data_IF_292403077410
#
_entry.id   IF_292403077410
#
_cell.length_a   1.000
_cell.length_b   1.000
_cell.length_c   1.000
_cell.angle_alpha   90.00
_cell.angle_beta   90.00
_cell.angle_gamma   90.00
#
_symmetry.space_group_name_H-M   'P 1'
#
loop_
_entity.id
_entity.type
_entity.pdbx_description
1 polymer ?
#
# COMPACT_ATOMS: atom_id res chain seq x y z
N UNK A 1 42.66 -32.38 -27.87
CA UNK A 1 42.58 -30.15 -28.47
C UNK A 1 40.82 -30.78 -28.76
N UNK A 2 40.49 -29.05 -28.28
CA UNK A 2 39.33 -28.85 -29.25
C UNK A 2 39.34 -28.45 -30.24
N UNK A 3 38.49 -28.85 -31.49
CA UNK A 3 38.71 -28.19 -33.00
C UNK A 3 37.87 -26.79 -32.38
N UNK A 4 38.41 -25.93 -33.36
CA UNK A 4 37.54 -24.89 -33.33
C UNK A 4 36.53 -24.94 -34.32
N UNK A 5 36.00 -23.59 -34.73
CA UNK A 5 34.53 -23.87 -35.48
C UNK A 5 35.07 -24.57 -37.19
N UNK A 6 34.08 -24.70 -37.78
CA UNK A 6 34.12 -25.53 -39.03
C UNK A 6 34.81 -26.65 -39.33
N UNK A 7 35.76 -27.12 -38.34
CA UNK A 7 36.67 -28.40 -38.40
C UNK A 7 35.65 -29.62 -37.80
N UNK A 8 35.71 -30.63 -38.98
CA UNK A 8 35.33 -32.14 -38.27
C UNK A 8 34.84 -32.14 -36.95
N UNK A 9 34.11 -32.81 -36.65
CA UNK A 9 33.77 -33.34 -34.83
C UNK A 9 33.09 -35.18 -35.47
N UNK A 10 32.93 -35.61 -34.33
CA UNK A 10 32.35 -36.63 -34.51
C UNK A 10 31.10 -36.50 -33.40
N UNK A 11 31.64 -36.32 -31.85
CA UNK A 11 30.68 -35.70 -30.76
C UNK A 11 30.93 -33.84 -30.22
N UNK A 12 29.78 -33.48 -29.60
CA UNK A 12 29.84 -31.95 -29.22
C UNK A 12 31.18 -31.52 -28.10
N UNK A 13 31.75 -32.84 -27.89
CA UNK A 13 33.12 -32.74 -26.58
C UNK A 13 34.17 -32.40 -27.71
N UNK A 14 34.40 -32.91 -29.01
CA UNK A 14 35.44 -32.30 -29.89
C UNK A 14 35.38 -31.33 -30.09
N UNK A 15 34.42 -30.11 -30.18
CA UNK A 15 34.15 -28.48 -30.43
C UNK A 15 34.54 -28.17 -29.36
N UNK A 16 35.46 -26.92 -29.56
CA UNK A 16 35.36 -25.87 -28.65
C UNK A 16 33.75 -25.28 -27.66
N UNK A 17 32.97 -24.80 -28.87
CA UNK A 17 31.57 -24.80 -28.34
C UNK A 17 30.99 -25.63 -27.64
N UNK A 18 31.14 -26.98 -27.94
CA UNK A 18 30.53 -27.89 -27.38
C UNK A 18 29.45 -28.84 -28.68
N UNK A 19 29.60 -28.12 -29.77
CA UNK A 19 28.36 -28.41 -30.37
C UNK A 19 28.94 -29.00 -32.11
N UNK A 20 28.53 -29.75 -32.37
CA UNK A 20 28.78 -30.50 -33.35
C UNK A 20 27.73 -30.35 -34.55
N UNK A 21 27.62 -30.52 -35.42
CA UNK A 21 26.34 -30.23 -36.28
C UNK A 21 26.84 -31.03 -37.88
N UNK A 22 26.54 -31.68 -38.11
CA UNK A 22 26.57 -32.18 -39.60
C UNK A 22 27.91 -32.94 -39.39
N UNK A 23 28.58 -33.11 -38.45
CA UNK A 23 30.21 -33.66 -38.23
C UNK A 23 31.13 -32.37 -38.83
N UNK A 24 30.81 -31.30 -38.31
CA UNK A 24 31.15 -29.82 -38.25
C UNK A 24 31.11 -28.88 -37.03
N UNK A 25 32.20 -28.34 -36.21
CA UNK A 25 31.79 -27.46 -35.25
C UNK A 25 31.08 -26.24 -35.60
N UNK A 26 30.33 -25.94 -34.89
CA UNK A 26 29.10 -24.98 -34.81
C UNK A 26 29.85 -23.60 -33.92
N UNK A 27 29.80 -22.50 -34.65
CA UNK A 27 29.96 -21.27 -33.00
C UNK A 27 28.75 -21.46 -32.04
N UNK A 28 29.05 -21.22 -30.64
CA UNK A 28 27.97 -21.24 -29.94
C UNK A 28 26.98 -20.11 -30.13
N UNK A 29 25.76 -20.67 -29.66
CA UNK A 29 24.39 -19.67 -30.03
C UNK A 29 23.49 -20.13 -29.01
N UNK A 30 22.58 -19.23 -28.40
CA UNK A 30 21.58 -19.09 -27.50
C UNK A 30 20.23 -19.96 -27.71
N UNK A 31 20.68 -21.16 -28.12
CA UNK A 31 19.65 -22.18 -28.73
C UNK A 31 19.94 -23.37 -28.74
N UNK A 32 21.70 -23.82 -28.88
CA UNK A 32 21.91 -24.76 -29.37
C UNK A 32 21.97 -25.99 -28.49
N UNK A 33 21.69 -25.61 -27.05
CA UNK A 33 21.12 -26.81 -26.52
C UNK A 33 22.36 -27.24 -25.39
N UNK A 34 23.31 -26.39 -25.14
CA UNK A 34 24.78 -26.46 -24.52
C UNK A 34 25.04 -25.40 -23.95
N UNK A 35 25.57 -25.35 -22.14
CA UNK A 35 25.89 -24.29 -22.01
C UNK A 35 27.41 -24.10 -22.25
N UNK A 36 27.87 -22.94 -23.41
CA UNK A 36 28.97 -22.62 -23.72
C UNK A 36 28.65 -20.84 -23.85
N UNK A 37 30.00 -20.32 -24.77
CA UNK A 37 30.28 -19.06 -24.71
C UNK A 37 30.26 -18.03 -23.49
N UNK A 38 29.41 -17.03 -23.32
CA UNK A 38 29.40 -15.89 -22.36
C UNK A 38 27.93 -16.97 -21.24
N UNK A 39 27.21 -17.37 -21.68
CA UNK A 39 26.01 -18.16 -20.99
C UNK A 39 25.85 -18.51 -19.75
N UNK A 40 25.00 -17.92 -18.61
CA UNK A 40 25.50 -18.39 -17.59
C UNK A 40 24.55 -19.32 -17.00
N UNK A 41 23.11 -19.98 -18.23
CA UNK A 41 23.12 -20.94 -18.24
C UNK A 41 22.50 -21.39 -19.65
N UNK A 42 22.44 -22.92 -20.00
CA UNK A 42 22.12 -23.32 -21.12
C UNK A 42 21.23 -22.50 -21.80
N UNK A 43 21.76 -22.18 -22.91
CA UNK A 43 21.17 -21.12 -23.84
C UNK A 43 20.05 -19.74 -23.18
N UNK A 44 20.61 -18.93 -21.99
CA UNK A 44 20.19 -18.00 -21.74
C UNK A 44 21.44 -17.28 -20.74
N UNK A 45 21.16 -16.56 -20.81
CA UNK A 45 22.11 -15.24 -19.60
C UNK A 45 23.30 -14.89 -20.39
N UNK A 46 23.98 -13.65 -19.94
CA UNK A 46 25.20 -13.38 -20.68
C UNK A 46 24.83 -12.22 -21.75
N UNK A 47 25.36 -12.60 -22.87
CA UNK A 47 24.72 -11.79 -24.12
C UNK A 47 23.58 -12.36 -24.39
N UNK A 48 23.16 -13.26 -24.38
CA UNK A 48 21.92 -13.73 -24.66
C UNK A 48 20.42 -13.18 -24.45
N UNK A 49 19.98 -12.75 -25.68
CA UNK A 49 18.52 -12.24 -25.54
C UNK A 49 17.83 -12.40 -24.62
N UNK A 50 17.84 -14.09 -24.31
CA UNK A 50 17.13 -14.70 -23.40
C UNK A 50 17.54 -14.61 -21.94
N UNK A 51 16.54 -14.20 -21.12
CA UNK A 51 16.69 -14.39 -19.64
C UNK A 51 16.66 -15.94 -19.43
N UNK A 52 17.27 -16.16 -18.22
CA UNK A 52 17.05 -17.25 -17.41
C UNK A 52 15.72 -17.45 -17.23
N UNK A 53 15.16 -18.64 -16.75
CA UNK A 53 14.22 -18.84 -15.66
C UNK A 53 14.62 -19.05 -14.35
N UNK A 54 13.98 -18.75 -13.03
CA UNK A 54 14.15 -19.14 -12.22
C UNK A 54 14.58 -20.37 -12.08
N UNK A 55 15.58 -20.19 -10.70
CA UNK A 55 16.67 -21.41 -10.08
C UNK A 55 17.84 -21.95 -11.50
N UNK A 56 17.59 -21.31 -12.54
CA UNK A 56 18.91 -21.35 -13.53
C UNK A 56 20.18 -20.63 -13.22
N UNK A 57 21.30 -20.80 -13.63
CA UNK A 57 22.88 -20.21 -13.09
C UNK A 57 22.66 -18.63 -14.07
N UNK A 58 22.91 -17.78 -13.11
CA UNK A 58 23.48 -16.60 -13.20
C UNK A 58 24.73 -15.96 -13.00
N UNK A 59 25.22 -14.93 -13.69
CA UNK A 59 26.47 -14.55 -13.02
C UNK A 59 25.82 -12.47 -12.65
N UNK A 60 24.87 -11.97 -12.71
CA UNK A 60 24.22 -11.37 -12.01
C UNK A 60 22.66 -10.85 -12.33
N UNK A 61 21.95 -10.09 -11.88
CA UNK A 61 20.52 -10.00 -12.24
C UNK A 61 20.40 -9.88 -13.69
N UNK A 62 20.33 -8.99 -14.51
CA UNK A 62 20.50 -8.62 -15.93
C UNK A 62 19.91 -9.99 -16.54
N UNK A 63 20.86 -11.47 -16.48
CA UNK A 63 20.88 -12.78 -16.79
C UNK A 63 19.10 -13.06 -16.27
N UNK A 64 18.66 -12.76 -15.66
CA UNK A 64 17.51 -13.47 -15.23
C UNK A 64 16.16 -12.71 -15.17
N UNK A 65 15.18 -13.83 -15.32
CA UNK A 65 13.66 -12.92 -15.80
C UNK A 65 13.32 -12.27 -14.90
N UNK A 66 13.28 -12.82 -13.35
CA UNK A 66 13.43 -12.17 -12.47
C UNK A 66 13.81 -10.66 -12.07
N UNK A 67 14.95 -10.47 -13.10
CA UNK A 67 15.82 -9.38 -12.34
C UNK A 67 16.85 -9.38 -11.53
N UNK A 68 16.94 -11.25 -10.48
CA UNK A 68 17.83 -11.22 -9.42
C UNK A 68 18.21 -12.37 -9.34
N UNK A 69 19.75 -12.33 -8.84
CA UNK A 69 21.01 -13.19 -9.42
C UNK A 69 21.04 -13.56 -7.94
N UNK A 70 21.16 -14.64 -7.27
CA UNK A 70 21.61 -15.05 -5.66
C UNK A 70 22.00 -16.20 -5.42
N UNK A 71 23.20 -16.52 -5.39
CA UNK A 71 23.91 -17.68 -4.98
C UNK A 71 24.26 -18.03 -6.50
N UNK A 72 24.11 -17.16 -6.84
CA UNK A 72 24.79 -17.88 -8.80
C UNK A 72 23.21 -18.69 -9.44
N UNK A 73 22.11 -18.45 -9.16
CA UNK A 73 20.86 -18.62 -9.58
C UNK A 73 19.93 -17.68 -9.63
N UNK A 74 18.85 -17.38 -10.68
CA UNK A 74 18.17 -16.77 -10.80
C UNK A 74 17.30 -17.01 -9.76
N UNK A 75 17.14 -15.82 -8.27
CA UNK A 75 15.91 -16.24 -7.68
C UNK A 75 14.27 -16.18 -8.20
N UNK A 76 13.56 -16.56 -7.80
CA UNK A 76 12.34 -16.27 -8.08
C UNK A 76 11.72 -14.88 -7.29
N UNK A 77 11.04 -13.96 -8.09
CA UNK A 77 10.26 -13.21 -7.89
C UNK A 77 10.19 -13.11 -6.57
N UNK A 78 9.94 -12.10 -5.39
CA UNK A 78 9.39 -11.63 -4.69
C UNK A 78 9.02 -9.95 -4.28
N UNK A 79 8.37 -9.85 -3.27
CA UNK A 79 7.47 -8.92 -2.72
C UNK A 79 8.31 -8.02 -2.13
N UNK A 80 9.78 -8.12 -1.98
CA UNK A 80 11.22 -7.98 -0.94
C UNK A 80 12.30 -7.98 -1.52
N UNK A 81 12.58 -8.14 -2.86
CA UNK A 81 13.87 -8.85 -3.56
C UNK A 81 14.73 -7.14 -4.07
N UNK A 82 13.91 -5.94 -4.07
CA UNK A 82 14.31 -5.32 -4.00
C UNK A 82 14.60 -5.05 -5.88
N UNK A 83 13.57 -5.35 -6.67
CA UNK A 83 13.16 -5.24 -7.86
C UNK A 83 11.64 -4.93 -8.83
N UNK A 84 11.08 -4.39 -9.10
CA UNK A 84 9.77 -4.54 -9.30
C UNK A 84 9.47 -5.64 -10.77
N UNK A 85 8.55 -6.73 -10.26
CA UNK A 85 8.51 -8.00 -10.75
C UNK A 85 7.92 -8.79 -10.19
N UNK A 86 7.70 -9.84 -10.79
CA UNK A 86 6.18 -10.77 -10.53
C UNK A 86 4.84 -10.28 -10.72
N UNK A 87 4.59 -10.31 -9.26
CA UNK A 87 3.05 -9.78 -9.33
C UNK A 87 3.52 -8.52 -8.98
N UNK A 88 4.21 -7.43 -8.67
CA UNK A 88 4.63 -6.16 -8.06
C UNK A 88 4.00 -5.29 -8.95
N UNK A 89 2.88 -4.05 -8.13
CA UNK A 89 2.77 -3.20 -9.18
C UNK A 89 3.66 -1.78 -9.40
N UNK A 90 4.38 -1.77 -7.98
CA UNK A 90 5.52 -0.93 -7.68
C UNK A 90 6.44 -1.85 -7.17
N UNK A 91 7.91 -1.17 -6.60
CA UNK A 91 8.88 -1.79 -6.16
C UNK A 91 8.23 -2.63 -4.74
N UNK A 92 8.63 -3.86 -4.45
CA UNK A 92 8.40 -4.47 -3.33
C UNK A 92 6.97 -4.58 -3.16
N UNK A 93 6.03 -3.76 -3.96
CA UNK A 93 4.83 -3.58 -3.38
C UNK A 93 3.42 -3.71 -4.49
N UNK A 94 2.13 -3.98 -4.21
CA UNK A 94 1.11 -3.66 -4.48
C UNK A 94 0.78 -5.51 -5.13
N UNK A 95 -0.43 -5.32 -6.22
CA UNK A 95 -0.79 -6.30 -6.95
C UNK A 95 -1.10 -7.78 -5.45
N UNK A 96 -0.41 -8.73 -5.70
CA UNK A 96 -0.80 -10.11 -4.77
C UNK A 96 0.29 -9.92 -3.62
N UNK A 97 1.19 -8.53 -3.59
CA UNK A 97 1.92 -8.02 -2.31
C UNK A 97 1.06 -8.62 -1.10
N UNK A 98 1.31 -8.95 0.18
CA UNK A 98 0.90 -8.05 1.22
C UNK A 98 1.33 -6.60 2.06
N UNK A 99 2.27 -6.44 1.30
CA UNK A 99 2.49 -5.06 1.21
C UNK A 99 1.73 -3.81 0.25
N UNK A 100 1.19 -3.38 0.73
CA UNK A 100 0.50 -2.39 0.34
C UNK A 100 1.48 -1.51 -0.01
N UNK A 101 1.37 -0.49 -1.60
CA UNK A 101 2.40 0.75 -1.99
C UNK A 101 2.08 1.67 -1.24
N UNK A 102 2.84 2.37 -0.87
CA UNK A 102 2.78 3.90 -0.49
C UNK A 102 1.98 4.96 -1.51
N UNK A 103 1.55 6.36 -1.00
CA UNK A 103 1.15 7.27 -2.04
C UNK A 103 2.32 7.34 -3.18
N UNK A 104 1.89 7.96 -4.38
CA UNK A 104 2.56 8.12 -5.61
C UNK A 104 2.77 7.14 -5.97
N UNK A 105 2.94 5.79 -5.69
CA UNK A 105 3.53 4.85 -6.48
C UNK A 105 2.51 3.89 -6.75
N UNK A 106 3.02 3.10 -8.45
CA UNK A 106 2.23 2.94 -9.26
C UNK A 106 1.11 1.63 -8.50
N UNK A 107 0.26 1.39 -8.94
CA UNK A 107 -1.01 1.04 -8.68
C UNK A 107 -1.94 0.16 -9.95
N UNK A 108 -2.28 -0.90 -9.68
CA UNK A 108 -3.19 -1.68 -10.53
C UNK A 108 -5.18 -1.30 -10.29
N UNK A 109 -5.07 -1.44 -8.92
CA UNK A 109 -5.76 -1.37 -8.07
C UNK A 109 -6.28 -1.30 -6.64
N UNK A 110 -7.40 -0.41 -6.14
CA UNK A 110 -7.73 0.40 -5.20
C UNK A 110 -6.72 -0.94 -3.47
N UNK A 111 -6.50 -1.99 -3.71
CA UNK A 111 -6.27 -3.06 -3.07
C UNK A 111 -4.85 -2.56 -2.56
N UNK A 112 -3.81 -2.37 -3.84
CA UNK A 112 -2.58 -2.17 -4.01
C UNK A 112 -2.14 -1.35 -3.11
N UNK A 113 -2.82 -0.06 -2.82
CA UNK A 113 -2.63 1.03 -2.14
C UNK A 113 -3.01 1.40 -0.97
N UNK A 114 -1.79 2.06 0.22
CA UNK A 114 -2.17 1.85 1.80
C UNK A 114 -3.26 3.13 2.07
N UNK A 115 -3.72 3.74 0.92
CA UNK A 115 -4.11 4.69 1.25
C UNK A 115 -6.08 3.85 0.98
N UNK A 116 -6.02 3.13 0.26
CA UNK A 116 -6.95 2.39 -0.62
C UNK A 116 -7.43 2.59 -1.51
N UNK A 117 -7.03 3.81 -2.22
CA UNK A 117 -6.99 4.76 -3.71
C UNK A 117 -6.46 4.36 -4.72
N UNK A 118 -6.27 3.85 -5.52
CA UNK A 118 -5.54 4.06 -7.06
C UNK A 118 -6.55 4.94 -7.79
N UNK A 119 -5.64 5.99 -8.28
CA UNK A 119 -6.13 6.88 -8.94
C UNK A 119 -6.24 6.51 -10.74
N UNK A 120 -7.08 7.16 -11.66
CA UNK A 120 -7.35 6.99 -12.98
C UNK A 120 -5.22 7.07 -13.46
N UNK A 121 -4.92 7.79 -12.84
CA UNK A 121 -3.15 8.01 -13.55
C UNK A 121 -2.48 6.50 -13.18
N UNK A 122 -2.75 5.25 -12.61
CA UNK A 122 -2.20 4.66 -12.29
C UNK A 122 -1.45 4.47 -10.77
N UNK A 123 -1.55 5.62 -10.25
CA UNK A 123 -1.00 5.71 -9.03
C UNK A 123 -1.71 5.74 -7.53
N UNK A 124 -1.31 5.52 -6.82
CA UNK A 124 -2.12 5.09 -5.10
C UNK A 124 -1.98 7.13 -4.72
N UNK A 125 -3.18 7.46 -4.58
CA UNK A 125 -3.62 8.92 -3.55
C UNK A 125 -3.06 8.53 -2.66
N UNK A 126 -2.78 10.19 -2.15
CA UNK A 126 -2.42 10.55 -1.21
C UNK A 126 -3.84 10.94 -0.20
N UNK A 127 -3.82 10.48 1.17
CA UNK A 127 -4.99 10.25 1.54
C UNK A 127 -5.85 11.58 1.80
N UNK A 128 -6.55 11.89 1.78
CA UNK A 128 -7.52 13.34 1.69
C UNK A 128 -8.83 12.92 3.04
N UNK A 129 -9.26 14.18 3.46
CA UNK A 129 -10.08 14.11 4.69
C UNK A 129 -11.68 13.94 3.98
N UNK A 130 -11.91 13.89 2.58
CA UNK A 130 -13.19 13.95 2.20
C UNK A 130 -12.71 13.21 0.20
N UNK A 131 -11.96 11.86 0.56
CA UNK A 131 -12.09 10.82 -0.34
C UNK A 131 -12.75 9.78 -0.28
N UNK A 132 -13.59 9.48 0.04
CA UNK A 132 -14.72 8.63 0.65
C UNK A 132 -14.13 7.56 1.02
N UNK A 133 -13.18 7.13 1.74
CA UNK A 133 -12.59 5.73 2.25
C UNK A 133 -11.88 6.58 3.86
N UNK A 134 -12.35 5.44 4.69
CA UNK A 134 -11.26 5.61 6.26
C UNK A 134 -9.50 5.30 6.16
N UNK A 135 -9.04 6.36 5.63
CA UNK A 135 -7.46 6.56 5.65
C UNK A 135 -6.64 7.16 6.43
N UNK A 136 -5.57 7.71 6.02
CA UNK A 136 -5.28 8.86 6.72
C UNK A 136 -4.97 8.73 8.26
N UNK A 137 -5.21 10.09 8.96
CA UNK A 137 -5.61 10.97 9.98
C UNK A 137 -7.12 10.64 10.30
N UNK A 138 -8.17 9.58 9.45
CA UNK A 138 -9.12 10.02 10.24
C UNK A 138 -9.65 9.04 11.16
N UNK A 139 -10.77 8.98 11.79
CA UNK A 139 -11.12 7.71 13.15
C UNK A 139 -12.57 7.28 12.42
N UNK A 140 -13.25 7.81 11.42
CA UNK A 140 -14.42 7.32 10.64
C UNK A 140 -14.07 7.72 9.46
N UNK A 141 -14.87 7.49 8.05
CA UNK A 141 -14.62 7.83 6.59
C UNK A 141 -14.89 9.75 6.91
N UNK A 142 -14.05 10.47 6.60
CA UNK A 142 -13.82 11.09 6.17
C UNK A 142 -14.36 12.41 7.20
N UNK A 143 -14.11 11.64 8.11
CA UNK A 143 -14.09 12.40 9.70
C UNK A 143 -13.23 12.28 10.56
N UNK A 144 -13.01 13.06 11.53
CA UNK A 144 -12.29 13.07 13.43
C UNK A 144 -10.41 12.97 12.91
N UNK A 145 -10.08 12.76 14.28
CA UNK A 145 -8.36 13.04 14.12
C UNK A 145 -7.56 14.09 14.01
N UNK A 146 -7.04 14.27 12.96
CA UNK A 146 -6.75 16.10 12.38
C UNK A 146 -7.61 16.37 11.37
N UNK A 147 -8.58 15.77 10.58
CA UNK A 147 -9.43 16.47 9.90
C UNK A 147 -10.10 17.30 10.27
N UNK A 148 -10.22 18.18 9.55
CA UNK A 148 -11.32 19.36 9.93
C UNK A 148 -12.96 19.01 10.17
N UNK A 149 -13.33 18.17 9.67
CA UNK A 149 -14.74 17.82 10.00
C UNK A 149 -14.79 16.95 11.22
N UNK A 150 -15.59 17.27 12.14
CA UNK A 150 -15.62 15.93 13.22
C UNK A 150 -17.10 15.20 12.79
N UNK A 151 -16.82 14.24 13.49
CA UNK A 151 -17.29 13.02 13.21
C UNK A 151 -19.01 13.13 13.95
N UNK A 152 -20.15 12.68 13.02
CA UNK A 152 -21.33 12.53 13.97
C UNK A 152 -21.12 11.39 14.80
N UNK A 153 -22.94 11.44 15.26
CA UNK A 153 -23.15 9.91 16.23
C UNK A 153 -23.14 9.33 15.84
N UNK A 154 -22.85 7.86 15.92
CA UNK A 154 -22.36 6.51 15.91
C UNK A 154 -21.27 6.53 15.39
N UNK A 155 -20.33 7.40 14.65
CA UNK A 155 -18.92 7.28 14.36
C UNK A 155 -18.07 6.87 15.09
N UNK A 156 -16.64 6.17 14.25
CA UNK A 156 -16.03 5.80 14.88
C UNK A 156 -14.69 6.99 15.58
N UNK A 157 -14.42 7.08 16.82
CA UNK A 157 -13.38 7.71 17.40
C UNK A 157 -12.31 7.56 18.40
N UNK A 158 -11.25 8.47 18.63
CA UNK A 158 -9.93 7.56 19.57
C UNK A 158 -10.26 8.88 20.55
N UNK A 159 -10.54 10.18 20.47
CA UNK A 159 -10.36 11.16 21.45
C UNK A 159 -11.88 12.24 21.19
N UNK A 160 -12.23 12.25 22.40
CA UNK A 160 -13.40 13.36 22.15
C UNK A 160 -13.16 14.65 21.38
N UNK A 161 -12.11 14.99 20.85
CA UNK A 161 -12.20 15.82 19.48
C UNK A 161 -12.33 16.06 18.46
N UNK A 162 -12.45 14.25 18.40
CA UNK A 162 -12.98 13.98 17.08
C UNK A 162 -14.59 13.49 16.35
N UNK A 163 -15.05 14.01 17.52
CA UNK A 163 -16.57 13.96 17.61
C UNK A 163 -17.77 15.61 17.78
N UNK A 164 -18.28 15.67 16.93
CA UNK A 164 -19.08 17.49 16.81
C UNK A 164 -19.37 17.20 18.16
N UNK A 165 -20.14 16.41 19.24
CA UNK A 165 -20.56 16.41 20.52
C UNK A 165 -19.60 16.76 21.37
N UNK A 166 -18.00 16.42 21.35
CA UNK A 166 -17.29 16.05 22.04
C UNK A 166 -17.44 15.05 23.20
N UNK A 167 -18.00 14.02 22.97
CA UNK A 167 -18.06 12.80 23.24
C UNK A 167 -17.98 11.52 22.73
N UNK A 168 -16.85 10.94 23.18
CA UNK A 168 -16.08 9.69 22.54
C UNK A 168 -16.07 8.26 23.33
N UNK A 169 -16.92 7.39 23.42
CA UNK A 169 -17.35 6.65 24.60
C UNK A 169 -17.48 5.28 24.08
N UNK A 170 -16.80 4.01 24.04
CA UNK A 170 -16.86 2.93 23.41
C UNK A 170 -15.90 2.59 21.94
N UNK A 171 -15.52 3.69 21.56
CA UNK A 171 -14.68 4.10 20.63
C UNK A 171 -15.53 4.97 19.39
N UNK A 172 -16.87 5.38 19.84
CA UNK A 172 -18.05 5.52 18.86
C UNK A 172 -18.39 7.63 19.75
N UNK A 173 -18.52 7.97 18.55
CA UNK A 173 -18.88 9.43 18.86
C UNK A 173 -20.50 9.37 19.91
N UNK A 174 -20.73 9.56 20.94
CA UNK A 174 -22.62 9.47 21.27
C UNK A 174 -23.13 10.94 20.80
N UNK A 175 -24.31 10.51 20.76
CA UNK A 175 -25.01 12.12 20.85
C UNK A 175 -25.06 12.62 21.85
N UNK A 176 -25.32 13.84 21.80
CA UNK A 176 -25.51 15.08 22.84
C UNK A 176 -25.99 14.22 23.93
N UNK A 177 -26.25 14.45 25.43
CA UNK A 177 -26.94 14.07 26.64
C UNK A 177 -26.74 15.43 27.54
N UNK A 178 -28.28 15.39 27.89
CA UNK A 178 -27.97 16.66 29.14
C UNK A 178 -27.54 16.36 30.52
N UNK A 179 -26.86 15.01 30.18
CA UNK A 179 -26.10 14.54 31.84
C UNK A 179 -24.43 13.74 31.17
N UNK A 180 -24.07 14.42 30.05
CA UNK A 180 -23.06 13.93 29.73
C UNK A 180 -21.38 14.39 30.15
N UNK A 181 -21.42 15.70 31.14
CA UNK A 181 -20.76 16.29 31.17
C UNK A 181 -19.73 18.03 30.04
N UNK A 182 -20.84 17.40 29.31
CA UNK A 182 -19.76 18.58 27.74
C UNK A 182 -20.98 19.23 27.40
N UNK A 183 -20.77 20.70 27.48
CA UNK A 183 -21.52 21.90 27.30
C UNK A 183 -21.95 21.17 25.50
N UNK A 184 -23.06 20.84 25.10
CA UNK A 184 -23.02 20.28 23.51
C UNK A 184 -24.45 20.49 23.44
N UNK A 185 -25.05 20.09 22.09
CA UNK A 185 -26.24 20.46 21.81
C UNK A 185 -26.69 21.68 21.90
N UNK A 186 -28.07 21.85 22.35
CA UNK A 186 -28.70 22.91 22.86
C UNK A 186 -28.74 23.55 24.12
N UNK A 187 -27.66 23.02 24.53
CA UNK A 187 -27.56 23.26 25.87
C UNK A 187 -26.93 24.73 26.58
N UNK A 188 -27.44 25.59 27.18
CA UNK A 188 -26.69 27.23 28.04
C UNK A 188 -25.45 26.61 28.61
N UNK A 189 -25.60 26.01 29.69
CA UNK A 189 -24.32 25.20 30.41
C UNK A 189 -24.57 24.26 30.22
N UNK A 190 -23.15 23.41 30.49
CA UNK A 190 -22.92 21.85 30.79
C UNK A 190 -24.25 21.39 31.64
N UNK A 191 -24.63 20.48 30.62
CA UNK A 191 -25.58 19.24 31.64
C UNK A 191 -27.14 20.50 31.56
N UNK A 192 -27.38 21.68 31.32
CA UNK A 192 -28.61 22.23 31.38
C UNK A 192 -28.89 23.18 30.34
N UNK A 193 -30.03 23.81 30.29
CA UNK A 193 -30.41 24.65 29.74
C UNK A 193 -31.05 24.90 28.21
N UNK A 194 -31.45 25.55 26.98
CA UNK A 194 -31.72 24.84 25.85
C UNK A 194 -33.53 24.43 25.87
N UNK A 195 -33.79 23.81 25.15
CA UNK A 195 -35.29 23.24 25.44
C UNK A 195 -35.47 22.39 24.96
N UNK A 196 -33.89 21.46 25.02
CA UNK A 196 -34.11 20.19 25.47
C UNK A 196 -33.35 19.50 26.61
N UNK A 197 -32.93 20.10 27.78
CA UNK A 197 -32.61 19.72 28.69
C UNK A 197 -33.37 21.32 29.99
N UNK A 198 -33.13 20.17 31.46
CA UNK A 198 -33.96 21.12 32.58
C UNK A 198 -33.14 22.39 32.44
N UNK A 199 -34.47 23.12 32.68
CA UNK A 199 -33.49 24.97 33.13
C UNK A 199 -31.91 24.80 34.37
N UNK A 200 -31.34 25.42 34.30
CA UNK A 200 -30.03 25.56 34.99
C UNK A 200 -30.47 26.33 36.45
N UNK A 201 -29.66 26.00 37.09
CA UNK A 201 -29.51 26.39 38.30
C UNK A 201 -29.16 27.69 38.80
N UNK A 202 -29.64 28.65 39.28
CA UNK A 202 -28.55 30.18 38.97
C UNK A 202 -27.57 30.33 39.20
N UNK A 203 -27.07 31.40 38.09
CA UNK A 203 -25.20 31.88 38.03
C UNK A 203 -24.89 31.33 37.13
N UNK A 204 -25.44 29.99 36.54
CA UNK A 204 -25.00 29.04 35.11
C UNK A 204 -25.60 30.09 33.98
N UNK A 205 -24.83 29.78 32.66
CA UNK A 205 -25.08 30.24 31.36
C UNK A 205 -26.51 30.40 31.14
N UNK A 206 -26.98 31.11 30.47
CA UNK A 206 -28.54 31.49 29.59
C UNK A 206 -28.23 31.84 28.40
N UNK A 207 -29.44 31.73 27.61
CA UNK A 207 -29.46 32.38 26.36
C UNK A 207 -30.92 32.85 26.19
N UNK A 208 -32.11 32.07 27.18
CA UNK A 208 -33.41 32.53 27.34
C UNK A 208 -33.91 32.40 28.49
N UNK A 209 -34.91 33.21 29.12
CA UNK A 209 -35.51 32.76 30.43
C UNK A 209 -35.83 31.49 30.72
N UNK A 210 -36.30 30.74 29.61
CA UNK A 210 -36.86 29.34 30.10
C UNK A 210 -35.60 28.55 30.72
N UNK A 211 -34.25 28.81 30.17
CA UNK A 211 -33.33 28.13 30.47
C UNK A 211 -32.75 28.01 31.87
N UNK A 212 -33.58 29.00 32.49
CA UNK A 212 -33.39 29.32 34.05
C UNK A 212 -34.52 29.05 35.02
N UNK A 213 -34.15 28.39 36.12
CA UNK A 213 -35.07 27.89 36.79
C UNK A 213 -36.18 29.05 37.95
N UNK A 214 -34.82 30.10 37.32
CA UNK A 214 -35.92 31.45 37.94
C UNK A 214 -36.96 32.35 36.78
N UNK A 215 -37.02 31.69 35.64
CA UNK A 215 -37.17 32.11 34.42
C UNK A 215 -36.76 33.57 34.22
N UNK A 216 -35.69 33.63 34.75
CA UNK A 216 -34.73 35.07 34.31
C UNK A 216 -33.25 35.08 34.00
N UNK A 217 -32.80 35.24 32.60
CA UNK A 217 -31.33 34.89 32.53
C UNK A 217 -30.95 36.75 32.42
N UNK A 218 -30.34 36.49 33.29
CA UNK A 218 -30.04 37.48 33.81
C UNK A 218 -28.13 37.65 33.37
N UNK A 219 -27.58 37.03 32.94
CA UNK A 219 -25.64 36.18 33.01
C UNK A 219 -25.70 35.58 31.44
N UNK A 220 -25.72 36.53 30.57
CA UNK A 220 -25.26 35.87 29.47
C UNK A 220 -23.71 35.39 29.09
#
# INVERSE_FOLDING_TARGET
MKCGDLLSCAVGKDCQSGVCVVGQCAAPTCKDGVKNGDETDVDCGGSCPNKCADLSGCAAGGDCSSGVCTSSKCAVPSCSDGVNNGAETDLDCGGNCTTKCNDTLACGAASDCKSGICLATGTCAVPACDDGVQNGPETDVDCGGSCPDLCGDSAGCLVKTDCYNSVCVGGQCAPASCFDGVKNGDETDTDCGGNSCAPCMGQLSCSSDSDCYSNQCVFS
#
